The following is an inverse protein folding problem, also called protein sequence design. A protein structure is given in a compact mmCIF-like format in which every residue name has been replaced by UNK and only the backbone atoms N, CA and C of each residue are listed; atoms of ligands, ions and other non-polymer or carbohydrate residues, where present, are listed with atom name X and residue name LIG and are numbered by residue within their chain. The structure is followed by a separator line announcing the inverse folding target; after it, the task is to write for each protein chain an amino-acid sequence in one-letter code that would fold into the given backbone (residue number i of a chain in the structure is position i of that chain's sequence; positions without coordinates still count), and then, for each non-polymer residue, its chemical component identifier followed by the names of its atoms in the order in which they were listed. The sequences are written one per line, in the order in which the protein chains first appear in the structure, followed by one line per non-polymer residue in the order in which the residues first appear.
data_IF_635558239559
#
_entry.id   IF_635558239559
#
_cell.length_a   1.000
_cell.length_b   1.000
_cell.length_c   1.000
_cell.angle_alpha   90.00
_cell.angle_beta   90.00
_cell.angle_gamma   90.00
#
_symmetry.space_group_name_H-M   'P 1'
#
loop_
_entity.id
_entity.type
_entity.pdbx_description
1 polymer ?
#
# COMPACT_ATOMS: atom_id res chain seq x y z
N UNK A 1 0.07 19.60 -10.87
CA UNK A 1 -0.64 18.57 -10.50
C UNK A 1 0.18 17.30 -9.66
N UNK A 2 -0.10 17.49 -7.83
CA UNK A 2 0.32 16.62 -7.22
C UNK A 2 -0.60 15.15 -7.52
N UNK A 3 -0.15 14.01 -8.44
CA UNK A 3 -0.81 12.89 -8.48
C UNK A 3 -0.45 12.11 -6.69
N UNK A 4 -1.85 11.86 -6.17
CA UNK A 4 -1.37 11.08 -5.06
C UNK A 4 -2.24 10.00 -4.60
N UNK A 5 -2.07 8.80 -4.20
CA UNK A 5 -2.69 7.96 -4.02
C UNK A 5 -3.62 7.53 -2.86
N UNK A 6 -5.36 7.73 -2.68
CA UNK A 6 -6.14 7.78 -2.12
C UNK A 6 -6.76 6.20 -2.22
N UNK A 7 -6.90 5.45 -1.13
CA UNK A 7 -7.62 4.50 -0.61
C UNK A 7 -8.99 4.42 -0.48
N UNK A 8 -9.63 3.97 -0.90
CA UNK A 8 -11.45 3.90 -0.93
C UNK A 8 -12.03 3.05 0.22
N UNK A 9 -12.27 2.43 1.18
CA UNK A 9 -13.24 1.76 1.87
C UNK A 9 -13.98 1.21 0.39
N UNK A 10 -14.32 -0.13 0.07
CA UNK A 10 -15.32 -0.36 -0.92
C UNK A 10 -16.54 -0.55 0.06
N UNK A 11 -17.17 -0.66 1.37
CA UNK A 11 -17.93 -1.17 2.12
C UNK A 11 -18.61 0.42 2.18
N UNK A 12 -17.54 1.54 2.54
CA UNK A 12 -18.77 2.42 3.33
C UNK A 12 -18.32 3.84 2.25
N UNK A 13 -17.04 3.74 1.58
CA UNK A 13 -16.67 4.90 -0.08
C UNK A 13 -15.35 5.92 1.00
N UNK A 14 -15.22 5.86 2.45
CA UNK A 14 -14.26 6.53 3.13
C UNK A 14 -13.28 6.19 2.37
N UNK A 15 -12.88 7.53 2.53
CA UNK A 15 -10.82 7.92 2.23
C UNK A 15 -9.76 7.34 3.32
N UNK A 16 -10.50 7.92 4.59
CA UNK A 16 -9.42 7.70 6.19
C UNK A 16 -9.34 6.58 6.80
N UNK A 17 -8.40 6.22 6.76
CA UNK A 17 -7.57 5.11 7.61
C UNK A 17 -7.38 5.18 9.00
N UNK A 18 -8.00 4.27 10.24
CA UNK A 18 -7.11 4.86 11.45
C UNK A 18 -5.94 4.13 11.85
N UNK A 19 -5.28 4.45 12.52
CA UNK A 19 -3.72 3.89 12.83
C UNK A 19 -3.83 4.03 14.03
N UNK A 20 -3.69 3.01 15.14
CA UNK A 20 -3.23 2.90 16.68
C UNK A 20 -2.03 3.46 17.06
N UNK A 21 -0.83 3.76 16.13
CA UNK A 21 0.34 3.98 16.44
C UNK A 21 0.71 5.03 15.28
N UNK A 22 1.76 5.96 15.65
CA UNK A 22 2.17 6.86 14.82
C UNK A 22 3.72 7.32 15.09
N UNK A 23 4.60 6.62 14.21
CA UNK A 23 4.37 5.52 13.12
C UNK A 23 3.61 4.51 13.45
N UNK A 24 3.44 3.85 11.94
CA UNK A 24 2.47 2.33 12.38
C UNK A 24 3.44 1.31 12.82
N UNK A 25 3.47 0.52 13.54
CA UNK A 25 3.88 -0.82 13.47
C UNK A 25 3.29 -1.59 12.90
N UNK A 26 4.53 -3.08 12.78
CA UNK A 26 4.14 -4.33 11.76
C UNK A 26 2.68 -5.14 11.88
N UNK A 27 2.53 -5.31 13.54
CA UNK A 27 1.29 -5.84 13.63
C UNK A 27 0.09 -4.99 14.07
N UNK A 28 0.30 -3.56 14.36
CA UNK A 28 -0.58 -2.71 14.00
C UNK A 28 -2.12 -2.91 13.28
N UNK A 29 -3.13 -2.91 13.68
CA UNK A 29 -3.91 -3.44 12.26
C UNK A 29 -5.06 -2.12 12.34
N UNK A 30 -4.95 -1.75 11.22
CA UNK A 30 -5.22 -0.58 10.19
C UNK A 30 -6.82 -0.37 10.31
N UNK A 31 -8.03 -0.10 10.40
CA UNK A 31 -8.84 -0.03 10.54
C UNK A 31 -9.14 1.47 9.68
N UNK A 32 -10.77 1.15 9.50
CA UNK A 32 -11.38 1.88 8.03
C UNK A 32 -12.26 3.68 9.04
N UNK A 33 -12.02 4.78 8.93
CA UNK A 33 -12.46 5.73 9.83
C UNK A 33 -13.85 5.88 9.49
N UNK A 34 -14.35 5.54 8.07
CA UNK A 34 -16.31 5.60 8.31
C UNK A 34 -17.07 4.47 8.36
N UNK A 35 -16.66 3.31 8.83
CA UNK A 35 -17.38 2.26 9.31
C UNK A 35 -16.20 1.54 10.22
N UNK A 36 -15.63 1.79 10.80
CA UNK A 36 -14.52 1.07 11.86
C UNK A 36 -13.99 -0.36 11.54
N UNK A 37 -14.24 -1.08 10.48
CA UNK A 37 -14.16 -2.47 9.80
C UNK A 37 -12.82 -2.27 9.52
N UNK A 38 -12.27 -3.41 10.36
CA UNK A 38 -10.74 -4.13 10.37
C UNK A 38 -10.23 -4.04 8.77
N UNK A 39 -9.25 -3.15 8.70
CA UNK A 39 -8.62 -3.47 6.64
C UNK A 39 -7.61 -4.94 6.98
N UNK A 40 -6.88 -4.93 8.45
CA UNK A 40 -6.00 -5.59 8.59
C UNK A 40 -4.97 -5.36 8.79
N UNK A 41 -3.56 -6.29 9.30
CA UNK A 41 -2.45 -5.75 9.85
C UNK A 41 -1.35 -4.88 8.68
N UNK A 42 -0.74 -3.77 9.20
CA UNK A 42 0.10 -3.18 8.55
C UNK A 42 1.41 -3.20 7.83
N UNK A 43 1.64 -4.42 8.36
CA UNK A 43 2.64 -5.25 7.75
C UNK A 43 2.54 -5.73 6.43
N UNK A 44 1.35 -6.42 6.68
CA UNK A 44 0.23 -7.00 5.31
C UNK A 44 0.23 -6.19 4.39
N UNK A 45 -0.17 -5.00 4.72
CA UNK A 45 -0.67 -3.79 3.60
C UNK A 45 0.26 -3.00 2.67
N UNK A 46 1.51 -2.84 3.71
CA UNK A 46 2.42 -2.25 3.35
C UNK A 46 3.52 -2.98 2.34
N UNK A 47 3.34 -4.84 2.64
CA UNK A 47 4.05 -5.68 1.75
C UNK A 47 3.31 -6.01 0.64
N UNK A 48 2.09 -5.78 0.30
CA UNK A 48 1.37 -5.82 -0.64
C UNK A 48 1.29 -4.38 -1.31
N UNK A 49 1.62 -3.36 -1.41
CA UNK A 49 1.55 -1.79 -2.06
C UNK A 49 3.14 -2.42 -1.81
N UNK A 50 4.32 -2.50 -1.26
CA UNK A 50 5.43 -2.91 -2.39
C UNK A 50 5.37 -4.02 -3.32
N UNK A 51 5.20 -4.84 -3.11
CA UNK A 51 5.06 -6.10 -4.36
C UNK A 51 4.24 -5.55 -5.50
N UNK A 52 3.06 -4.48 -5.40
CA UNK A 52 2.73 -3.99 -6.75
C UNK A 52 3.40 -2.76 -7.00
N UNK A 53 4.37 -2.01 -6.31
CA UNK A 53 5.15 -1.39 -6.93
C UNK A 53 6.31 -1.59 -7.45
N UNK A 54 6.87 -3.08 -7.18
CA UNK A 54 7.60 -3.45 -7.76
C UNK A 54 7.79 -4.06 -8.92
N UNK A 55 6.24 -4.37 -9.06
CA UNK A 55 5.96 -5.47 -10.26
C UNK A 55 5.54 -3.98 -11.16
N UNK A 56 5.07 -3.24 -11.03
CA UNK A 56 4.56 -2.02 -12.27
C UNK A 56 6.07 -1.38 -11.98
N UNK A 57 6.89 -1.12 -11.83
CA UNK A 57 8.26 -0.38 -12.17
C UNK A 57 9.07 -1.77 -12.81
N UNK A 58 8.84 -3.35 -12.68
CA UNK A 58 9.29 -3.93 -13.56
C UNK A 58 8.76 -3.95 -14.54
N UNK A 59 7.55 -3.88 -14.91
CA UNK A 59 6.80 -3.64 -16.01
C UNK A 59 7.18 -2.52 -17.01
N UNK A 60 7.36 -1.31 -16.58
CA UNK A 60 8.33 -0.06 -16.95
C UNK A 60 9.64 -0.23 -17.14
N UNK A 61 10.28 -0.83 -16.35
CA UNK A 61 11.84 -0.89 -16.60
C UNK A 61 11.83 -1.86 -17.88
N UNK A 62 10.74 -2.55 -18.20
CA UNK A 62 11.18 -3.61 -19.14
C UNK A 62 10.75 -2.98 -20.23
N UNK A 63 9.79 -2.11 -20.20
CA UNK A 63 9.19 -1.22 -21.57
C UNK A 63 10.36 -0.59 -21.91
N UNK A 64 11.16 0.32 -20.90
CA UNK A 64 12.05 1.63 -21.95
C UNK A 64 13.33 0.97 -21.66
N UNK A 65 13.76 -0.23 -20.96
CA UNK A 65 15.10 -0.47 -21.18
C UNK A 65 15.58 -1.94 -21.11
N UNK A 66 14.84 -2.33 -21.84
CA UNK A 66 14.26 -4.14 -22.38
C UNK A 66 14.77 -5.18 -21.21
N UNK A 67 14.98 -4.47 -19.80
CA UNK A 67 15.59 -5.20 -18.47
C UNK A 67 14.52 -4.97 -17.86
N UNK A 68 14.60 -6.15 -16.34
CA UNK A 68 14.04 -6.21 -15.13
C UNK A 68 14.83 -5.96 -14.12
N UNK A 69 14.39 -5.14 -13.30
CA UNK A 69 15.33 -4.83 -12.11
C UNK A 69 15.25 -6.22 -10.95
N UNK A 70 16.64 -6.25 -10.33
CA UNK A 70 16.75 -7.52 -9.61
C UNK A 70 16.27 -6.57 -8.12
N UNK A 71 15.79 -6.99 -7.37
CA UNK A 71 15.10 -6.75 -6.13
C UNK A 71 15.97 -7.46 -4.91
N UNK A 72 16.54 -6.55 -3.89
CA UNK A 72 17.54 -7.04 -2.93
C UNK A 72 16.41 -6.48 -2.12
N UNK A 73 16.57 -7.48 -0.90
CA UNK A 73 15.74 -7.35 0.74
C UNK A 73 16.93 -6.29 1.17
N UNK A 74 16.30 -5.20 1.49
CA UNK A 74 17.15 -4.62 2.84
C UNK A 74 16.57 -4.13 4.11
#
# INVERSE_FOLDING_TARGET
MTDYIRFICTTCGSDKAIYPNTPPLDDDIISCAGCEREIGPHKIIKDAMLAAGKDELSNLSYKIIGKRPTWKNG
#
